data_IF_504211761645
#
_entry.id   IF_504211761645
#
_cell.length_a   1.000
_cell.length_b   1.000
_cell.length_c   1.000
_cell.angle_alpha   90.00
_cell.angle_beta   90.00
_cell.angle_gamma   90.00
#
_symmetry.space_group_name_H-M   'P 1'
#
loop_
_entity.id
_entity.type
_entity.pdbx_description
1 polymer ?
#
# COMPACT_ATOMS: atom_id res chain seq x y z
N UNK A 1 -9.88 12.88 -3.82
CA UNK A 1 -8.92 12.78 -4.93
C UNK A 1 -9.81 12.41 -6.73
N UNK A 2 -9.34 12.94 -7.64
CA UNK A 2 -9.65 12.68 -8.69
C UNK A 2 -8.88 11.50 -9.31
N UNK A 3 -9.38 10.39 -10.40
CA UNK A 3 -9.53 9.44 -11.00
C UNK A 3 -7.58 9.80 -11.53
N UNK A 4 -7.27 10.99 -12.09
CA UNK A 4 -6.34 11.65 -12.68
C UNK A 4 -5.36 11.40 -12.02
N UNK A 5 -5.46 11.93 -10.71
CA UNK A 5 -4.55 11.55 -9.84
C UNK A 5 -4.02 10.35 -8.82
N UNK A 6 -5.02 9.72 -8.89
CA UNK A 6 -5.13 7.70 -8.44
C UNK A 6 -3.82 7.35 -9.87
N UNK A 7 -4.12 7.83 -11.10
CA UNK A 7 -3.59 7.28 -11.91
C UNK A 7 -2.05 7.97 -12.05
N UNK A 8 -1.96 9.15 -11.88
CA UNK A 8 -0.28 10.03 -11.35
C UNK A 8 -0.04 8.75 -10.50
N UNK A 9 -0.32 8.44 -9.18
CA UNK A 9 0.10 7.57 -7.82
C UNK A 9 0.27 6.05 -8.36
N UNK A 10 -0.49 6.05 -9.26
CA UNK A 10 -0.17 4.07 -10.00
C UNK A 10 0.83 4.00 -10.58
N UNK A 11 1.09 5.26 -11.87
CA UNK A 11 2.90 5.04 -12.12
C UNK A 11 3.76 5.41 -11.52
N UNK A 12 3.96 6.29 -10.45
CA UNK A 12 4.75 6.25 -9.44
C UNK A 12 4.84 5.39 -8.32
N UNK A 13 4.23 4.78 -7.92
CA UNK A 13 4.51 4.01 -6.66
C UNK A 13 5.31 3.12 -6.71
N UNK A 14 5.87 2.37 -7.98
CA UNK A 14 6.59 1.53 -8.87
C UNK A 14 7.80 2.35 -8.03
N UNK A 15 8.40 3.86 -8.92
CA UNK A 15 9.08 4.68 -9.29
C UNK A 15 9.63 5.14 -8.58
N UNK A 16 8.96 6.41 -7.94
CA UNK A 16 9.14 7.50 -7.42
C UNK A 16 9.57 7.18 -5.89
N UNK A 17 10.58 8.06 -5.10
CA UNK A 17 11.50 7.85 -4.43
C UNK A 17 10.54 7.85 -2.99
N UNK A 18 9.38 8.76 -3.12
CA UNK A 18 8.69 9.11 -1.66
C UNK A 18 8.20 7.29 -1.33
N UNK A 19 7.95 6.70 -2.66
CA UNK A 19 6.54 5.20 -2.16
C UNK A 19 7.86 4.17 -1.94
N UNK A 20 8.78 4.35 -2.46
CA UNK A 20 9.80 3.50 -1.97
C UNK A 20 10.55 3.44 -0.64
N UNK A 21 10.94 4.43 0.17
CA UNK A 21 11.51 5.14 0.92
C UNK A 21 10.10 4.78 2.22
N UNK A 22 8.98 5.04 1.89
CA UNK A 22 7.98 5.30 3.00
C UNK A 22 7.76 3.69 2.84
N UNK A 23 7.65 2.25 1.78
CA UNK A 23 7.55 1.29 2.31
C UNK A 23 8.88 0.68 2.82
N UNK A 24 9.74 1.00 2.59
CA UNK A 24 11.02 0.77 3.56
C UNK A 24 11.13 0.90 5.21
N UNK A 25 10.60 2.11 5.50
CA UNK A 25 10.10 2.50 7.00
C UNK A 25 9.20 1.43 7.17
N UNK A 26 7.69 1.42 6.73
CA UNK A 26 6.57 0.36 7.45
C UNK A 26 7.48 -1.16 7.64
N UNK A 27 8.37 -1.65 6.60
CA UNK A 27 8.97 -2.93 7.04
C UNK A 27 9.20 -2.83 7.93
N UNK A 28 10.88 -1.84 7.96
CA UNK A 28 11.38 -1.70 8.77
C UNK A 28 10.76 -2.14 10.58
N UNK A 29 9.88 -0.41 10.45
CA UNK A 29 8.49 -1.03 11.65
C UNK A 29 8.47 -2.12 12.01
N UNK A 30 7.37 -2.58 10.93
CA UNK A 30 6.69 -3.63 11.01
C UNK A 30 7.35 -5.02 11.89
N UNK A 31 8.73 -5.13 11.20
CA UNK A 31 9.50 -6.58 11.37
C UNK A 31 10.36 -6.40 13.47
N UNK A 32 10.11 -5.67 13.66
CA UNK A 32 10.21 -5.85 15.02
C UNK A 32 9.14 -5.67 16.07
N UNK A 33 8.21 -5.18 15.50
CA UNK A 33 6.82 -5.10 16.50
C UNK A 33 5.37 -5.74 16.02
N UNK A 34 5.67 -6.40 15.12
CA UNK A 34 4.58 -7.38 15.07
C UNK A 34 4.66 -8.86 14.58
N UNK A 35 3.60 -9.45 15.30
CA UNK A 35 3.62 -11.04 15.24
C UNK A 35 3.68 -11.56 14.05
N UNK A 36 4.01 -12.76 13.66
CA UNK A 36 4.02 -13.33 12.35
C UNK A 36 2.88 -13.83 12.06
N UNK A 37 2.13 -13.86 13.03
CA UNK A 37 0.31 -14.03 13.12
C UNK A 37 -0.67 -12.85 12.79
N UNK A 38 -0.12 -12.22 13.42
CA UNK A 38 -0.80 -10.88 13.40
C UNK A 38 -1.70 -10.38 12.03
N UNK A 39 -2.98 -9.52 12.52
CA UNK A 39 -3.84 -9.58 10.80
C UNK A 39 -3.23 -7.67 11.04
N UNK A 40 -3.40 -7.17 9.79
CA UNK A 40 -3.01 -6.21 9.56
C UNK A 40 -3.69 -5.47 8.77
N UNK A 41 -4.60 -3.94 9.04
CA UNK A 41 -5.49 -3.47 8.42
C UNK A 41 -4.72 -1.79 7.90
N UNK A 42 -4.58 -1.28 6.51
CA UNK A 42 -4.49 -0.46 5.99
C UNK A 42 -5.20 0.14 5.77
N UNK A 43 -5.83 1.29 6.79
CA UNK A 43 -6.60 1.70 6.29
C UNK A 43 -6.62 3.51 5.55
N UNK A 44 -7.20 3.60 4.41
CA UNK A 44 -7.00 4.84 3.24
C UNK A 44 -5.92 3.93 2.23
N UNK A 45 -6.14 2.42 1.97
CA UNK A 45 -4.82 2.23 1.15
C UNK A 45 -4.58 2.31 0.14
N UNK A 46 -5.06 3.39 -0.75
CA UNK A 46 -5.08 4.08 -1.85
C UNK A 46 -5.01 2.85 -2.94
N UNK A 47 -4.10 2.94 -3.91
CA UNK A 47 -3.59 2.31 -4.82
C UNK A 47 -3.03 0.39 -4.51
N UNK A 48 -3.09 0.42 -3.22
CA UNK A 48 -2.77 -0.97 -2.38
C UNK A 48 -1.33 -1.65 -2.82
N UNK A 49 -0.33 -0.50 -3.78
CA UNK A 49 1.38 -0.76 -3.42
C UNK A 49 1.80 -1.21 -2.38
N UNK A 50 1.18 -0.96 -0.92
CA UNK A 50 1.91 -0.81 0.03
C UNK A 50 1.97 -2.43 0.71
N UNK A 51 0.44 -2.72 0.81
CA UNK A 51 -0.30 -3.60 0.71
C UNK A 51 0.55 -4.82 -0.13
N UNK A 52 0.53 -4.85 -1.18
CA UNK A 52 0.51 -6.01 -2.27
C UNK A 52 2.70 -5.85 -1.70
N UNK A 53 3.57 -5.20 -0.93
CA UNK A 53 4.93 -5.27 -1.03
C UNK A 53 4.71 -6.23 0.42
N UNK A 54 3.85 -6.55 0.86
CA UNK A 54 3.55 -7.24 2.04
C UNK A 54 2.89 -8.91 1.89
N UNK A 55 2.56 -8.84 0.79
CA UNK A 55 1.64 -10.14 0.68
C UNK A 55 2.07 -11.71 1.30
N UNK A 56 3.58 -11.92 0.96
CA UNK A 56 4.13 -12.78 1.30
C UNK A 56 4.70 -12.92 3.10
N UNK A 57 4.71 -11.84 3.73
CA UNK A 57 5.25 -11.68 5.14
C UNK A 57 4.18 -11.67 5.92
N UNK A 58 3.42 -10.65 5.73
CA UNK A 58 1.66 -10.95 6.75
C UNK A 58 0.60 -10.78 6.19
N UNK A 59 0.28 -11.41 7.14
CA UNK A 59 -1.67 -11.35 6.14
C UNK A 59 -2.38 -9.89 6.58
N UNK A 60 -2.59 -9.16 5.74
CA UNK A 60 -2.98 -7.56 5.44
C UNK A 60 -4.30 -7.45 4.41
N UNK A 61 -5.11 -6.85 4.94
CA UNK A 61 -6.39 -6.02 4.60
C UNK A 61 -5.98 -4.93 4.26
N UNK A 62 -6.54 -4.04 2.91
CA UNK A 62 -6.69 -2.75 2.91
C UNK A 62 -8.14 -2.30 2.41
N UNK A 63 -8.53 -1.20 2.89
CA UNK A 63 -9.51 -0.31 2.40
C UNK A 63 -9.73 1.01 2.79
N UNK A 64 -10.11 1.34 1.45
CA UNK A 64 -10.46 2.92 0.74
C UNK A 64 -11.69 3.70 0.97
N UNK A 65 -12.26 4.18 1.21
CA UNK A 65 -13.41 5.19 0.80
C UNK A 65 -13.54 5.24 -0.60
N UNK A 66 -12.49 5.57 -1.02
CA UNK A 66 -12.77 6.16 -2.96
C UNK A 66 -12.66 4.57 -3.75
N UNK A 67 -13.95 4.32 -4.15
CA UNK A 67 -14.23 3.23 -5.31
C UNK A 67 -12.97 3.22 -6.17
N UNK A 68 -12.16 4.67 -7.10
CA UNK A 68 -11.90 4.85 -7.48
C UNK A 68 -10.01 4.31 -7.51
N UNK A 69 -9.82 4.37 -6.07
CA UNK A 69 -8.38 3.65 -5.71
C UNK A 69 -8.41 1.90 -5.85
N UNK A 70 -9.67 1.73 -6.04
CA UNK A 70 -9.68 -0.01 -6.85
C UNK A 70 -9.50 -0.16 -8.50
N UNK A 71 -9.86 0.89 -8.93
CA UNK A 71 -9.86 0.80 -10.75
C UNK A 71 -8.81 1.01 -11.33
N UNK A 72 -7.97 0.23 -11.20
CA UNK A 72 -5.89 -0.03 -11.76
C UNK A 72 -6.70 -0.62 -13.17
N UNK A 73 -6.71 0.51 -14.40
CA UNK A 73 -6.48 -0.08 -15.78
C UNK A 73 -5.16 -0.97 -16.41
N UNK A 74 -5.37 -2.07 -16.07
CA UNK A 74 -4.31 -3.00 -16.66
C UNK A 74 -4.06 -2.57 -18.08
#
# INVERSE_FOLDING_TARGET
>A
MDISEFQNMFKAEDGHWWFKGKRAIIKYLLKDNVKTDSKILDFGCGCGATLASFKNVIHAEGVDVSEKAFQRKQ
#
